data_IF_719125213995
#
_entry.id   IF_719125213995
#
_cell.length_a   1.000
_cell.length_b   1.000
_cell.length_c   1.000
_cell.angle_alpha   90.00
_cell.angle_beta   90.00
_cell.angle_gamma   90.00
#
_symmetry.space_group_name_H-M   'P 1'
#
loop_
_entity.id
_entity.type
_entity.pdbx_description
1 polymer ?
#
# COMPACT_ATOMS: atom_id res chain seq x y z
N UNK A 1 11.23 -23.59 7.35
CA UNK A 1 10.89 -22.40 6.31
C UNK A 1 9.99 -21.84 7.76
N UNK A 2 11.12 -20.40 7.92
CA UNK A 2 10.16 -19.67 8.83
C UNK A 2 8.92 -19.24 8.64
N UNK A 3 7.85 -19.10 9.20
CA UNK A 3 6.87 -18.46 9.21
C UNK A 3 6.84 -16.74 8.49
N UNK A 4 6.77 -16.73 7.13
CA UNK A 4 6.89 -15.25 7.16
C UNK A 4 6.83 -14.25 7.96
N UNK A 5 8.57 -13.68 8.22
CA UNK A 5 8.46 -12.42 9.26
C UNK A 5 7.78 -10.98 9.11
N UNK A 6 7.79 -11.63 7.66
CA UNK A 6 7.26 -10.13 7.00
C UNK A 6 5.80 -10.33 6.21
N UNK A 7 4.79 -8.88 6.35
CA UNK A 7 3.54 -8.72 6.07
C UNK A 7 3.74 -7.87 5.29
N UNK A 8 2.95 -7.54 4.06
CA UNK A 8 2.46 -6.64 3.04
C UNK A 8 0.86 -6.41 3.43
N UNK A 9 0.30 -5.32 4.00
CA UNK A 9 -1.30 -4.78 3.95
C UNK A 9 -1.59 -3.53 3.01
N UNK A 10 -2.91 -3.60 2.45
CA UNK A 10 -3.43 -2.62 2.10
C UNK A 10 -4.33 -1.54 2.93
N UNK A 11 -4.61 -0.75 3.44
CA UNK A 11 -6.01 -0.21 3.53
C UNK A 11 -6.57 1.19 2.67
N UNK A 12 -7.93 0.85 2.61
CA UNK A 12 -7.98 1.75 1.37
C UNK A 12 -9.15 2.38 1.70
N UNK A 13 -9.65 3.25 1.28
CA UNK A 13 -10.88 4.08 2.12
C UNK A 13 -12.32 3.64 1.28
N UNK A 14 -13.23 2.77 2.22
CA UNK A 14 -14.08 2.51 1.78
C UNK A 14 -15.32 2.78 0.73
N UNK A 15 -15.50 4.23 0.99
CA UNK A 15 -16.42 5.20 0.50
C UNK A 15 -15.76 5.09 -0.59
N UNK A 16 -15.13 4.91 -1.60
CA UNK A 16 -14.53 5.25 -2.75
C UNK A 16 -15.34 4.15 -3.98
N UNK A 17 -15.29 5.21 -5.17
CA UNK A 17 -15.95 3.91 -6.06
C UNK A 17 -14.79 2.40 -6.51
N UNK A 18 -15.50 1.80 -7.24
CA UNK A 18 -14.74 0.17 -7.11
C UNK A 18 -13.10 0.52 -8.12
N UNK A 19 -13.79 1.32 -8.94
CA UNK A 19 -12.40 1.85 -10.31
C UNK A 19 -11.53 3.19 -9.56
N UNK A 20 -11.26 3.28 -8.98
CA UNK A 20 -10.62 4.36 -7.49
C UNK A 20 -10.01 3.33 -6.53
N UNK A 21 -10.81 2.25 -6.10
CA UNK A 21 -10.37 1.12 -5.33
C UNK A 21 -9.00 0.09 -5.91
N UNK A 22 -9.18 0.05 -7.16
CA UNK A 22 -8.40 -0.80 -7.66
C UNK A 22 -7.37 -0.07 -8.19
N UNK A 23 -7.95 1.25 -8.54
CA UNK A 23 -6.48 2.28 -9.23
C UNK A 23 -5.76 2.53 -7.80
N UNK A 24 -5.58 2.73 -7.12
CA UNK A 24 -5.12 2.96 -5.42
C UNK A 24 -4.40 1.63 -5.47
N UNK A 25 -4.98 0.70 -5.50
CA UNK A 25 -4.62 -0.90 -4.83
C UNK A 25 -3.14 -1.06 -5.57
N UNK A 26 -3.69 -0.83 -7.66
CA UNK A 26 -2.32 -1.23 -8.24
C UNK A 26 -1.66 0.28 -8.24
N UNK A 27 -1.40 1.34 -7.50
CA UNK A 27 -0.68 2.07 -8.08
C UNK A 27 0.42 1.98 -6.51
N UNK A 28 -0.26 1.38 -5.70
CA UNK A 28 0.22 1.10 -4.37
C UNK A 28 1.04 0.11 -4.04
N UNK A 29 0.76 -1.32 -5.39
CA UNK A 29 1.40 -2.68 -5.52
C UNK A 29 2.15 -2.51 -6.26
N UNK A 30 2.52 -1.77 -7.26
CA UNK A 30 3.82 -1.85 -8.11
C UNK A 30 5.03 -0.69 -7.29
N UNK A 31 4.51 0.20 -6.47
CA UNK A 31 5.45 0.86 -5.86
C UNK A 31 6.26 -0.14 -4.59
N UNK A 32 4.92 -0.93 -3.86
CA UNK A 32 5.82 -1.57 -3.03
C UNK A 32 6.47 -2.40 -3.86
N UNK A 33 6.40 -3.24 -4.89
CA UNK A 33 7.06 -4.50 -5.66
C UNK A 33 8.29 -3.61 -6.02
N UNK A 34 8.49 -2.40 -6.26
CA UNK A 34 9.90 -1.51 -6.79
C UNK A 34 11.14 -1.27 -5.00
N UNK A 35 10.15 -1.86 -4.38
CA UNK A 35 10.68 -1.43 -2.63
C UNK A 35 11.37 -2.64 -2.28
N UNK A 36 10.53 -3.86 -2.44
CA UNK A 36 10.85 -5.41 -2.09
C UNK A 36 10.48 -6.06 -2.97
N UNK A 37 11.77 -5.64 -3.86
CA UNK A 37 12.15 -6.67 -5.16
C UNK A 37 12.20 -8.13 -4.82
N UNK A 38 12.91 -8.48 -3.52
CA UNK A 38 13.31 -9.51 -3.12
C UNK A 38 11.65 -10.73 -2.44
N UNK A 39 10.60 -9.85 -3.05
CA UNK A 39 9.58 -10.82 -2.53
C UNK A 39 8.86 -11.18 -3.96
N UNK A 40 9.02 -11.12 -5.12
CA UNK A 40 8.46 -11.07 -6.31
C UNK A 40 9.30 -12.58 -6.83
N UNK A 41 8.83 -13.71 -7.16
CA UNK A 41 8.85 -15.02 -7.33
C UNK A 41 9.62 -14.80 -9.00
N UNK A 42 10.38 -16.35 -8.81
CA UNK A 42 10.80 -16.25 -10.53
C UNK A 42 9.94 -16.36 -11.29
N UNK A 43 10.03 -16.15 -12.55
CA UNK A 43 9.49 -16.48 -13.86
C UNK A 43 8.89 -17.84 -13.92
N UNK A 44 7.88 -18.55 -14.12
CA UNK A 44 7.07 -19.55 -14.22
C UNK A 44 6.93 -20.01 -15.93
N UNK A 45 7.29 -21.31 -16.17
CA UNK A 45 7.03 -21.89 -17.08
C UNK A 45 5.55 -22.40 -17.06
N UNK A 46 4.84 -22.47 -18.33
CA UNK A 46 3.39 -23.11 -17.79
C UNK A 46 3.69 -24.42 -18.78
N UNK A 47 2.61 -25.79 -18.92
CA UNK A 47 2.52 -26.76 -19.63
C UNK A 47 3.00 -26.49 -20.85
N UNK A 48 2.97 -25.65 -21.57
CA UNK A 48 3.20 -25.49 -23.04
C UNK A 48 4.30 -24.48 -23.65
N UNK A 49 4.96 -24.52 -22.08
CA UNK A 49 6.63 -23.80 -22.62
C UNK A 49 6.59 -22.22 -22.56
N UNK A 50 5.49 -21.63 -22.44
CA UNK A 50 5.00 -20.36 -22.16
C UNK A 50 5.23 -19.71 -20.72
N UNK A 51 6.52 -18.65 -20.88
CA UNK A 51 6.72 -17.94 -19.70
C UNK A 51 5.40 -16.53 -19.31
N UNK A 52 5.19 -16.85 -17.88
CA UNK A 52 4.60 -15.88 -17.19
C UNK A 52 5.50 -14.90 -15.73
N UNK A 53 5.64 -13.76 -15.78
CA UNK A 53 6.44 -13.37 -15.15
C UNK A 53 6.36 -13.37 -13.52
N UNK A 54 7.38 -13.41 -12.40
CA UNK A 54 6.86 -13.43 -11.13
C UNK A 54 5.88 -12.43 -10.57
N UNK A 55 5.68 -13.29 -9.79
CA UNK A 55 4.31 -12.40 -8.85
C UNK A 55 4.73 -12.51 -7.30
N UNK A 56 4.64 -11.81 -6.11
CA UNK A 56 4.68 -11.53 -4.84
C UNK A 56 3.96 -12.69 -4.17
N UNK A 57 5.42 -13.35 -3.24
CA UNK A 57 5.46 -14.60 -3.01
C UNK A 57 4.60 -14.69 -1.29
N UNK A 58 4.36 -13.29 -0.92
CA UNK A 58 3.69 -12.87 0.18
C UNK A 58 2.53 -12.69 -0.19
N UNK A 59 1.15 -12.38 1.05
CA UNK A 59 -0.21 -12.66 0.60
C UNK A 59 -0.58 -10.98 0.92
N UNK A 60 -1.12 -9.98 0.63
CA UNK A 60 -1.50 -8.91 0.10
C UNK A 60 -2.96 -8.34 0.22
N UNK A 61 -3.11 -8.82 1.44
CA UNK A 61 -4.51 -8.12 2.04
C UNK A 61 -5.01 -6.78 1.45
N UNK A 62 -6.46 -6.58 1.17
CA UNK A 62 -6.89 -5.07 0.97
C UNK A 62 -8.13 -5.41 1.93
N UNK A 63 -7.64 -4.35 3.31
CA UNK A 63 -8.72 -4.02 4.13
C UNK A 63 -9.35 -2.49 4.00
N UNK A 64 -10.44 -3.10 4.66
CA UNK A 64 -10.84 -1.28 4.80
C UNK A 64 -11.23 -0.14 5.44
N UNK A 65 -11.50 1.03 5.66
CA UNK A 65 -11.51 1.51 6.38
C UNK A 65 -11.56 2.97 6.44
N UNK A 66 -12.50 3.90 7.25
CA UNK A 66 -12.89 5.25 6.73
C UNK A 66 -11.35 6.35 6.69
N UNK A 67 -11.85 7.19 6.16
CA UNK A 67 -10.92 8.19 5.71
C UNK A 67 -9.82 9.15 6.97
N UNK A 68 -10.60 8.70 8.15
CA UNK A 68 -10.38 9.57 9.38
C UNK A 68 -9.14 8.36 9.89
N UNK A 69 -9.70 7.44 9.50
CA UNK A 69 -8.97 6.20 10.27
C UNK A 69 -7.72 5.95 9.72
N UNK A 70 -7.46 5.86 8.61
CA UNK A 70 -6.30 5.90 7.33
C UNK A 70 -5.99 7.38 7.70
N UNK A 71 -6.09 8.30 7.81
CA UNK A 71 -5.26 9.57 8.23
C UNK A 71 -4.31 9.27 9.67
N UNK A 72 -5.39 8.91 10.54
CA UNK A 72 -4.87 8.10 11.69
C UNK A 72 -3.33 7.38 11.96
N UNK A 73 -4.09 5.83 11.07
CA UNK A 73 -2.97 5.25 10.34
C UNK A 73 -1.67 5.91 10.23
N UNK A 74 -1.58 6.60 9.09
CA UNK A 74 -0.77 7.71 8.27
C UNK A 74 0.12 8.59 9.15
N UNK A 75 -0.81 8.86 10.28
CA UNK A 75 0.04 9.91 11.47
C UNK A 75 1.05 9.16 12.43
N UNK A 76 0.37 7.51 12.70
CA UNK A 76 1.73 6.79 13.40
C UNK A 76 2.28 5.94 12.88
N UNK A 77 2.13 6.23 11.53
CA UNK A 77 3.54 5.57 10.96
C UNK A 77 4.71 6.33 10.80
N UNK A 78 4.46 7.78 11.75
CA UNK A 78 5.49 8.25 11.54
C UNK A 78 6.40 8.36 12.68
N UNK A 79 5.82 7.79 13.85
CA UNK A 79 6.52 7.05 15.23
C UNK A 79 7.62 6.55 14.92
N UNK A 80 8.71 6.71 15.70
CA UNK A 80 10.02 5.85 15.64
C UNK A 80 9.63 4.50 15.88
N UNK A 81 8.23 3.70 16.14
CA UNK A 81 8.58 2.52 16.34
C UNK A 81 7.86 1.79 15.10
N UNK A 82 7.80 2.59 14.16
CA UNK A 82 7.23 2.17 12.48
C UNK A 82 8.19 2.74 11.61
N UNK A 83 9.54 2.78 12.00
CA UNK A 83 10.54 4.13 10.90
C UNK A 83 11.33 2.44 9.98
N UNK A 84 10.95 1.57 10.28
CA UNK A 84 11.49 0.16 9.77
C UNK A 84 10.43 -0.55 8.64
N UNK A 85 9.04 -0.07 8.89
CA UNK A 85 8.20 -0.25 7.99
C UNK A 85 8.03 0.83 6.50
N UNK A 86 7.91 -0.01 5.16
CA UNK A 86 7.86 0.16 4.28
C UNK A 86 6.57 0.63 3.77
N UNK A 87 6.31 2.06 3.31
CA UNK A 87 5.35 2.73 3.86
C UNK A 87 5.05 3.54 2.40
N UNK A 88 3.90 3.27 1.43
CA UNK A 88 3.22 4.08 0.25
C UNK A 88 2.15 4.79 0.87
N UNK A 89 1.87 5.57 -0.07
CA UNK A 89 0.36 6.24 0.21
C UNK A 89 -0.15 7.22 -0.74
N UNK A 90 -1.69 7.14 -1.20
CA UNK A 90 -1.87 7.27 -2.27
C UNK A 90 -3.12 8.24 -2.00
N UNK A 91 -3.23 9.85 -2.08
CA UNK A 91 -3.84 10.86 -1.74
C UNK A 91 -4.56 11.67 -2.79
N UNK A 92 -6.34 12.21 -2.42
CA UNK A 92 -6.69 13.19 -3.28
C UNK A 92 -5.45 14.12 -4.10
N UNK A 93 -4.42 14.70 -3.15
CA UNK A 93 -3.32 15.44 -3.88
C UNK A 93 -2.86 15.07 -5.37
N UNK A 94 -2.05 13.39 -5.23
CA UNK A 94 -1.64 12.39 -6.00
C UNK A 94 -2.74 12.29 -7.19
N UNK A 95 -3.97 12.27 -6.85
CA UNK A 95 -5.39 12.01 -7.65
C UNK A 95 -5.61 13.07 -8.67
N UNK A 96 -5.51 14.19 -8.20
CA UNK A 96 -6.32 15.43 -8.50
C UNK A 96 -4.91 15.88 -10.10
N UNK A 97 -3.71 15.14 -10.40
CA UNK A 97 -2.82 15.48 -11.02
C UNK A 97 -2.58 14.31 -12.25
N UNK A 98 -2.21 15.16 -13.59
CA UNK A 98 -1.79 13.88 -14.51
C UNK A 98 -0.88 13.79 -14.87
N UNK A 99 0.46 14.77 -14.96
CA UNK A 99 1.61 14.59 -14.61
C UNK A 99 2.16 15.21 -12.99
N UNK A 100 3.67 14.10 -13.43
CA UNK A 100 4.22 13.75 -11.95
C UNK A 100 4.50 15.46 -11.42
N UNK A 101 5.41 16.00 -12.38
CA UNK A 101 5.59 17.43 -12.13
C UNK A 101 4.59 18.06 -10.97
N UNK A 102 3.44 18.07 -11.65
CA UNK A 102 2.48 19.01 -10.95
C UNK A 102 1.97 17.80 -9.35
N UNK A 103 2.24 16.73 -9.35
CA UNK A 103 2.13 16.15 -7.66
C UNK A 103 3.36 16.60 -7.11
N UNK A 104 4.83 16.82 -7.74
CA UNK A 104 6.17 17.36 -6.99
C UNK A 104 5.34 18.75 -6.57
N UNK A 105 5.08 19.42 -7.09
CA UNK A 105 4.76 20.84 -6.68
C UNK A 105 3.33 21.25 -5.63
N UNK A 106 2.17 20.29 -6.29
CA UNK A 106 1.40 20.03 -5.24
C UNK A 106 1.23 19.74 -3.48
N UNK A 107 2.33 18.62 -3.72
CA UNK A 107 2.40 18.17 -2.31
C UNK A 107 3.53 19.09 -1.39
N UNK A 108 4.38 20.07 -2.34
CA UNK A 108 5.11 20.30 -1.57
C UNK A 108 4.73 21.59 -0.94
N UNK A 109 3.56 21.94 -1.29
CA UNK A 109 2.89 23.28 -0.91
C UNK A 109 1.60 22.88 -0.01
N UNK A 110 1.44 21.39 0.25
CA UNK A 110 0.59 21.09 0.86
C UNK A 110 0.99 20.46 2.35
N UNK A 111 -0.04 21.11 3.41
CA UNK A 111 0.51 20.86 4.37
C UNK A 111 -0.01 18.99 4.55
N UNK A 112 0.30 18.32 5.90
CA UNK A 112 0.01 16.84 6.29
C UNK A 112 -1.43 16.77 6.59
N UNK A 113 -1.95 17.85 7.70
CA UNK A 113 -3.18 18.07 7.81
C UNK A 113 -4.14 17.71 6.56
N UNK A 114 -3.57 18.53 5.43
CA UNK A 114 -4.72 18.27 4.30
C UNK A 114 -4.87 17.57 3.44
N UNK A 115 -3.66 16.74 3.74
CA UNK A 115 -4.00 15.38 2.53
C UNK A 115 -5.03 14.13 2.83
N UNK A 116 -5.62 13.95 1.89
CA UNK A 116 -6.98 12.99 1.98
C UNK A 116 -6.53 11.66 1.43
N UNK A 117 -5.68 11.05 2.20
CA UNK A 117 -5.49 9.47 1.92
C UNK A 117 -6.19 8.46 0.67
N UNK A 118 -6.53 7.70 0.17
CA UNK A 118 -7.48 7.10 -0.27
C UNK A 118 -7.21 5.82 0.11
N UNK A 119 -5.75 5.47 -0.24
CA UNK A 119 -4.99 4.24 0.66
C UNK A 119 -4.01 4.30 1.28
N UNK A 120 -3.03 3.21 2.05
CA UNK A 120 -1.76 3.27 2.30
C UNK A 120 -1.85 1.97 2.03
N UNK A 121 -0.31 1.66 1.72
CA UNK A 121 0.28 0.57 1.96
C UNK A 121 1.00 -0.16 2.69
N UNK A 122 1.42 -0.83 3.69
CA UNK A 122 1.97 -1.11 4.52
C UNK A 122 3.22 -2.48 4.37
N UNK A 123 4.42 -2.60 4.47
CA UNK A 123 4.97 -3.68 4.92
C UNK A 123 6.29 -3.80 5.08
N UNK A 124 6.40 -4.80 6.27
CA UNK A 124 7.62 -5.35 7.28
C UNK A 124 7.39 -5.96 8.27
N UNK A 125 7.74 -5.71 9.27
CA UNK A 125 7.78 -7.19 10.44
C UNK A 125 6.13 -7.15 10.74
N UNK A 126 5.86 -8.36 10.59
CA UNK A 126 4.09 -8.80 10.95
C UNK A 126 3.59 -8.28 11.96
N UNK A 127 4.32 -8.50 13.25
CA UNK A 127 4.06 -7.84 14.38
C UNK A 127 3.84 -6.39 14.44
N UNK A 128 4.81 -5.51 14.02
CA UNK A 128 4.33 -4.44 13.71
C UNK A 128 3.20 -4.13 12.92
N UNK A 129 2.73 -4.22 11.60
CA UNK A 129 1.98 -4.03 10.88
C UNK A 129 0.50 -4.58 11.32
N UNK A 130 0.64 -5.88 12.04
CA UNK A 130 -0.72 -6.10 12.50
C UNK A 130 -1.11 -5.33 14.16
N UNK A 131 0.08 -4.62 14.78
CA UNK A 131 -0.58 -4.13 15.58
C UNK A 131 -1.62 -2.52 14.90
N UNK A 132 -1.13 -2.06 13.79
CA UNK A 132 -1.89 -1.35 13.07
C UNK A 132 -3.40 -2.16 12.67
N UNK A 133 -2.77 -2.65 11.90
CA UNK A 133 -3.74 -3.42 10.81
C UNK A 133 -5.25 -4.27 11.44
N UNK A 134 -4.38 -4.95 12.38
CA UNK A 134 -5.14 -6.29 13.06
C UNK A 134 -6.60 -6.53 13.35
N UNK A 135 -7.26 -5.12 13.66
CA UNK A 135 -8.32 -4.80 14.00
C UNK A 135 -9.68 -4.62 12.46
N UNK A 136 -8.98 -4.09 11.32
CA UNK A 136 -9.54 -3.94 10.39
C UNK A 136 -9.94 -4.62 9.63
N UNK A 137 -11.32 -4.65 9.02
CA UNK A 137 -11.85 -5.69 8.40
C UNK A 137 -10.97 -5.98 6.68
N UNK A 138 -11.55 -6.48 6.29
CA UNK A 138 -11.04 -7.31 4.66
C UNK A 138 -12.33 -5.76 4.01
N UNK A 139 -11.62 -5.73 2.75
CA UNK A 139 -12.46 -4.91 1.13
C UNK A 139 -13.03 -6.21 1.20
N UNK A 140 -14.51 -6.03 0.72
CA UNK A 140 -15.29 -7.34 0.16
C UNK A 140 -15.89 -6.33 -0.87
#
# INVERSE_FOLDING_TARGET
>A
MEPNANKCVMVIDEALPLGMIANTAGIMGLTLGKHMPETIGPEVLDKSGCSHLGIIQIPVPVLKADREKIKELRQRLYEPEFAALTVVDFSDVAQSCNVYDDYIRKAAVAEESSFQYFGIGICGEKKLVNKLTGSLPLLR
#
